data_IF_263478650850
#
_entry.id   IF_263478650850
#
_cell.length_a   1.000
_cell.length_b   1.000
_cell.length_c   1.000
_cell.angle_alpha   90.00
_cell.angle_beta   90.00
_cell.angle_gamma   90.00
#
_symmetry.space_group_name_H-M   'P 1'
#
loop_
_entity.id
_entity.type
_entity.pdbx_description
1 polymer ?
#
# COMPACT_ATOMS: atom_id res chain seq x y z
N UNK A 1 0.05 12.83 -27.42
CA UNK A 1 0.25 12.29 -26.48
C UNK A 1 0.49 10.91 -26.89
N UNK A 2 1.93 10.20 -27.13
CA UNK A 2 2.00 9.10 -28.24
C UNK A 2 1.46 7.84 -27.11
N UNK A 3 1.11 6.39 -27.48
CA UNK A 3 0.86 5.73 -26.66
C UNK A 3 2.23 5.03 -25.78
N UNK A 4 3.58 5.02 -26.76
CA UNK A 4 4.52 5.23 -26.00
C UNK A 4 4.85 5.62 -24.70
N UNK A 5 4.89 6.85 -25.00
CA UNK A 5 4.42 8.27 -23.35
C UNK A 5 3.88 7.74 -22.35
N UNK A 6 2.47 6.96 -22.99
CA UNK A 6 1.61 6.93 -21.34
C UNK A 6 2.21 5.27 -20.93
N UNK A 7 3.14 4.37 -21.71
CA UNK A 7 2.68 3.28 -20.87
C UNK A 7 4.57 3.80 -19.88
N UNK A 8 4.92 5.20 -20.68
CA UNK A 8 6.48 5.31 -19.52
C UNK A 8 6.03 6.22 -18.19
N UNK A 9 5.23 6.59 -18.55
CA UNK A 9 4.64 7.67 -17.04
C UNK A 9 3.77 6.32 -16.44
N UNK A 10 3.69 5.32 -17.07
CA UNK A 10 2.83 4.32 -16.00
C UNK A 10 3.69 2.75 -15.10
N UNK A 11 4.63 2.81 -16.51
CA UNK A 11 6.25 1.89 -15.62
C UNK A 11 6.53 2.57 -14.69
N UNK A 12 6.71 4.04 -14.93
CA UNK A 12 7.54 5.49 -13.94
C UNK A 12 6.79 4.95 -12.42
N UNK A 13 5.48 5.10 -12.49
CA UNK A 13 4.87 5.41 -11.14
C UNK A 13 4.73 4.25 -10.85
N UNK A 14 4.45 3.18 -11.62
CA UNK A 14 5.01 1.49 -10.77
C UNK A 14 6.32 1.45 -10.44
N UNK A 15 7.41 1.59 -10.58
CA UNK A 15 8.47 1.59 -10.20
C UNK A 15 8.49 2.32 -8.66
N UNK A 16 7.93 3.25 -9.02
CA UNK A 16 8.14 4.64 -7.30
C UNK A 16 7.27 3.62 -6.67
N UNK A 17 6.18 3.35 -6.76
CA UNK A 17 5.29 2.70 -5.63
C UNK A 17 5.76 1.46 -5.58
N UNK A 18 6.42 1.08 -6.21
CA UNK A 18 6.93 -0.52 -5.72
C UNK A 18 8.18 -0.26 -4.89
N UNK A 19 8.80 0.69 -4.82
CA UNK A 19 9.83 1.31 -4.28
C UNK A 19 9.37 1.68 -2.75
N UNK A 20 8.32 2.09 -2.80
CA UNK A 20 7.56 2.62 -1.58
C UNK A 20 7.11 1.59 -0.66
N UNK A 21 6.54 0.67 -1.39
CA UNK A 21 6.44 -0.81 -0.80
C UNK A 21 7.23 -1.33 -0.39
N UNK A 22 8.51 -2.25 -0.79
CA UNK A 22 9.30 -2.60 -0.53
C UNK A 22 10.28 -1.88 0.82
N UNK A 23 10.49 -0.62 0.51
CA UNK A 23 11.03 0.44 1.68
C UNK A 23 9.99 0.03 3.32
N UNK A 24 8.44 0.06 2.94
CA UNK A 24 7.61 -0.37 4.05
C UNK A 24 8.05 -1.43 4.55
N UNK A 25 8.07 -2.48 3.33
CA UNK A 25 7.97 -4.03 4.31
C UNK A 25 9.64 -4.15 4.85
N UNK A 26 10.56 -3.75 4.11
CA UNK A 26 11.86 -3.91 4.65
C UNK A 26 12.19 -2.88 5.88
N UNK A 27 11.23 -1.54 6.14
CA UNK A 27 10.96 -1.16 7.71
C UNK A 27 10.34 -1.92 8.54
N UNK A 28 9.56 -2.64 8.03
CA UNK A 28 8.34 -3.66 9.04
C UNK A 28 9.59 -5.29 9.20
N UNK A 29 10.18 -5.52 8.24
CA UNK A 29 10.92 -6.49 9.36
C UNK A 29 12.28 -6.42 9.70
N UNK A 30 12.68 -4.94 9.43
CA UNK A 30 14.02 -4.42 10.55
C UNK A 30 13.30 -4.26 11.82
N UNK A 31 12.05 -3.96 12.24
CA UNK A 31 11.68 -3.58 13.34
C UNK A 31 10.41 -4.67 13.82
N UNK A 32 10.51 -5.78 13.53
CA UNK A 32 9.67 -7.14 13.78
C UNK A 32 9.75 -7.71 15.12
N UNK A 33 11.08 -7.53 15.60
CA UNK A 33 11.30 -7.93 16.55
C UNK A 33 11.49 -6.50 18.10
N UNK A 34 10.92 -5.46 17.62
CA UNK A 34 11.51 -4.53 18.27
C UNK A 34 9.89 -4.43 19.02
N UNK A 35 10.06 -3.95 20.46
CA UNK A 35 9.05 -4.15 21.23
C UNK A 35 8.51 -2.62 21.61
N UNK A 36 6.66 -3.07 20.83
CA UNK A 36 6.29 -1.54 20.75
C UNK A 36 6.09 -1.22 19.59
N UNK A 37 6.71 -1.49 18.64
CA UNK A 37 6.63 -0.84 16.95
C UNK A 37 5.11 -2.28 16.21
N UNK A 38 4.70 -0.93 16.04
CA UNK A 38 3.57 -1.05 15.16
C UNK A 38 4.22 -0.76 13.56
N UNK A 39 3.28 -2.08 12.80
CA UNK A 39 3.65 -2.28 11.49
C UNK A 39 2.79 -1.53 10.51
N UNK A 40 3.91 -0.50 9.80
CA UNK A 40 2.57 -0.03 8.32
C UNK A 40 3.01 -0.82 7.39
N UNK A 41 1.51 -0.04 6.56
CA UNK A 41 1.34 -0.78 5.15
C UNK A 41 1.33 0.31 4.28
N UNK A 42 1.55 0.33 3.30
CA UNK A 42 1.42 0.76 1.80
C UNK A 42 0.10 0.66 1.23
N UNK A 43 -0.74 1.41 0.96
CA UNK A 43 -2.39 1.31 0.97
C UNK A 43 -2.92 2.00 -0.68
N UNK A 44 -1.86 1.86 -1.15
CA UNK A 44 -1.97 3.03 -2.40
C UNK A 44 -2.42 2.06 -3.93
N UNK A 45 -1.85 0.91 -4.06
CA UNK A 45 -1.55 -0.16 -4.79
C UNK A 45 -2.93 -0.38 -5.30
N UNK A 46 -4.03 -0.64 -4.76
CA UNK A 46 -5.69 -0.39 -5.13
C UNK A 46 -6.17 0.68 -6.02
N UNK A 47 -5.87 1.84 -5.44
CA UNK A 47 -6.16 3.26 -6.60
C UNK A 47 -5.21 3.51 -7.66
N UNK A 48 -3.68 2.74 -7.82
CA UNK A 48 -3.13 2.35 -9.19
C UNK A 48 -4.10 1.39 -9.63
N UNK A 49 -4.68 0.51 -9.31
CA UNK A 49 -4.95 -0.25 -10.11
C UNK A 49 -6.46 0.14 -10.53
N UNK A 50 -7.47 0.39 -9.78
CA UNK A 50 -8.80 1.44 -10.48
C UNK A 50 -8.10 2.47 -10.90
N UNK A 51 -7.02 3.30 -11.01
CA UNK A 51 -6.56 3.99 -12.32
C UNK A 51 -6.14 3.72 -13.48
N UNK A 52 -5.55 2.63 -13.42
CA UNK A 52 -5.28 1.50 -14.52
C UNK A 52 -6.59 1.02 -15.43
N UNK A 53 -7.63 0.59 -14.69
CA UNK A 53 -8.54 0.47 -15.11
C UNK A 53 -9.31 1.26 -15.99
N UNK A 54 -9.34 2.45 -15.20
CA UNK A 54 -10.20 3.72 -15.47
C UNK A 54 -9.62 4.35 -17.10
N UNK A 55 -8.47 4.12 -17.35
CA UNK A 55 -7.83 4.26 -18.42
C UNK A 55 -7.34 5.97 -18.94
N UNK A 56 -7.31 6.31 -17.67
CA UNK A 56 -7.11 7.70 -17.74
C UNK A 56 -5.95 7.86 -16.80
N UNK A 57 -5.14 8.47 -17.66
CA UNK A 57 -3.44 8.21 -17.04
C UNK A 57 -3.56 9.58 -16.07
N UNK A 58 -4.03 10.74 -16.01
CA UNK A 58 -4.21 11.86 -15.11
C UNK A 58 -4.24 11.09 -13.80
N UNK A 59 -5.50 9.86 -13.37
CA UNK A 59 -5.94 9.37 -12.29
C UNK A 59 -4.33 8.70 -11.88
N UNK A 60 -3.60 8.06 -12.74
CA UNK A 60 -2.60 7.36 -12.76
C UNK A 60 -1.56 8.23 -12.17
N UNK A 61 -1.25 9.39 -12.34
CA UNK A 61 -0.33 10.88 -12.32
C UNK A 61 -0.51 10.95 -11.00
N UNK A 62 -2.23 11.37 -10.42
CA UNK A 62 -2.43 11.78 -9.06
C UNK A 62 -2.55 10.83 -7.86
N UNK A 63 -2.25 9.07 -8.42
CA UNK A 63 -2.20 8.51 -7.23
C UNK A 63 -1.10 8.83 -5.92
N UNK A 64 -1.47 8.72 -4.80
CA UNK A 64 -0.69 9.15 -3.70
C UNK A 64 0.32 8.26 -3.35
N UNK A 65 1.30 8.04 -2.62
CA UNK A 65 1.90 7.08 -1.65
C UNK A 65 1.28 7.23 -0.41
N UNK A 66 0.45 6.58 -0.50
CA UNK A 66 -0.15 7.02 1.34
C UNK A 66 0.26 5.20 1.50
N UNK A 67 0.56 5.89 2.95
CA UNK A 67 1.25 4.74 4.04
C UNK A 67 0.94 4.60 5.43
N UNK A 68 0.13 4.05 5.85
CA UNK A 68 -0.83 4.01 7.11
C UNK A 68 -0.10 2.70 8.10
N UNK A 69 -0.95 2.96 9.65
CA UNK A 69 -0.45 2.35 10.09
C UNK A 69 -1.46 0.78 9.86
N UNK A 70 -1.15 -0.39 9.68
CA UNK A 70 -1.66 -1.06 9.80
C UNK A 70 -3.05 -1.20 10.62
N UNK A 71 -4.44 -1.07 10.86
CA UNK A 71 -4.95 -2.06 11.75
C UNK A 71 -4.70 -3.34 11.95
N UNK A 72 -4.02 -3.94 12.89
CA UNK A 72 -4.07 -5.28 13.22
C UNK A 72 -4.96 -5.56 13.15
N UNK A 73 -5.91 -6.30 12.34
CA UNK A 73 -6.61 -7.49 12.80
C UNK A 73 -6.12 -8.54 13.86
N UNK A 74 -6.02 -8.67 15.05
CA UNK A 74 -5.62 -9.59 15.71
C UNK A 74 -6.78 -10.43 15.78
N UNK A 75 -7.25 -11.87 14.72
CA UNK A 75 -7.59 -12.77 14.51
C UNK A 75 -6.85 -13.80 14.82
N UNK A 76 -7.14 -14.35 16.26
CA UNK A 76 -6.68 -15.23 16.48
C UNK A 76 -6.75 -16.48 15.76
N UNK A 77 -6.22 -17.58 16.32
CA UNK A 77 -5.98 -18.73 15.47
C UNK A 77 -6.97 -19.29 15.51
N UNK A 78 -8.07 -18.95 16.49
CA UNK A 78 -9.65 -19.58 16.80
C UNK A 78 -10.45 -19.74 15.86
N UNK A 79 -10.33 -18.25 15.05
CA UNK A 79 -11.47 -18.02 13.88
C UNK A 79 -12.29 -16.83 14.62
N UNK A 80 -11.91 -16.49 15.79
CA UNK A 80 -13.08 -15.33 16.56
C UNK A 80 -12.71 -14.00 16.08
N UNK A 81 -12.90 -13.01 15.43
CA UNK A 81 -12.59 -11.88 15.29
C UNK A 81 -13.13 -10.74 17.18
N UNK A 82 -11.68 -10.62 17.11
CA UNK A 82 -11.94 -9.56 18.77
C UNK A 82 -12.52 -8.83 18.53
N UNK A 83 -14.22 -8.26 18.77
CA UNK A 83 -14.78 -7.33 18.86
C UNK A 83 -14.59 -6.52 20.40
N UNK A 84 -13.87 -5.58 20.68
CA UNK A 84 -13.75 -4.95 21.68
C UNK A 84 -14.43 -4.24 21.92
N UNK A 85 -15.35 -5.09 22.73
CA UNK A 85 -16.26 -4.06 23.23
C UNK A 85 -15.87 -3.71 25.03
N UNK A 86 -15.99 -2.30 24.73
CA UNK A 86 -15.39 -1.34 25.89
C UNK A 86 -17.08 -1.05 26.78
N UNK A 87 -17.00 -0.99 27.98
CA UNK A 87 -18.16 -1.24 28.80
C UNK A 87 -18.26 0.46 29.39
#
# INVERSE_FOLDING_TARGET
MDFSDKNIILLSKLLDLTYTKNKVIANNIANANTPGYKKVEASFMKELQKAIESNKIEKVKNVEENITFSKSKSTRKDGTTLIWIES
#
